data_IF_930701449241
#
_entry.id   IF_930701449241
#
_cell.length_a   1.000
_cell.length_b   1.000
_cell.length_c   1.000
_cell.angle_alpha   90.00
_cell.angle_beta   90.00
_cell.angle_gamma   90.00
#
_symmetry.space_group_name_H-M   'P 1'
#
loop_
_entity.id
_entity.type
_entity.pdbx_description
1 polymer ?
#
# COMPACT_ATOMS: atom_id res chain seq x y z
N UNK A 1 13.72 -1.40 1.75
CA UNK A 1 14.10 -2.33 1.05
C UNK A 1 12.49 -2.75 1.55
N UNK A 2 11.42 -2.83 0.59
CA UNK A 2 10.41 -3.63 0.23
C UNK A 2 10.45 -4.99 0.42
N UNK A 3 10.02 -5.56 1.41
CA UNK A 3 9.78 -6.93 1.84
C UNK A 3 8.54 -7.67 0.41
N UNK A 4 8.63 -8.96 0.12
CA UNK A 4 7.76 -9.47 -0.38
C UNK A 4 5.88 -9.18 -0.16
N UNK A 5 6.16 -9.73 1.60
CA UNK A 5 4.94 -9.06 2.35
C UNK A 5 4.77 -7.92 1.84
N UNK A 6 5.13 -6.60 2.36
CA UNK A 6 5.15 -5.39 1.50
C UNK A 6 4.58 -5.29 -0.06
N UNK A 7 5.25 -5.95 -0.85
CA UNK A 7 4.91 -5.52 -2.21
C UNK A 7 3.41 -6.35 -2.26
N UNK A 8 3.32 -7.77 -1.69
CA UNK A 8 1.94 -7.94 -1.80
C UNK A 8 0.51 -8.12 -1.28
N UNK A 9 1.24 -6.71 -0.14
CA UNK A 9 -0.34 -6.23 0.33
C UNK A 9 -0.06 -4.86 -0.55
N UNK A 10 0.94 -3.91 -1.24
CA UNK A 10 0.60 -3.22 -2.90
C UNK A 10 -0.11 -3.84 -3.59
N UNK A 11 0.07 -5.01 -3.80
CA UNK A 11 -0.30 -5.57 -5.03
C UNK A 11 -2.32 -5.58 -4.71
N UNK A 12 -2.57 -6.48 -3.34
CA UNK A 12 -3.65 -6.33 -3.20
C UNK A 12 -4.16 -5.03 -2.94
N UNK A 13 -3.65 -4.11 -2.35
CA UNK A 13 -4.18 -2.78 -2.53
C UNK A 13 -4.77 -2.05 -4.38
N UNK A 14 -3.40 -2.33 -5.25
CA UNK A 14 -3.28 -1.60 -6.44
C UNK A 14 -4.74 -2.21 -7.37
N UNK A 15 -4.86 -3.30 -6.96
CA UNK A 15 -6.61 -4.26 -7.54
C UNK A 15 -7.46 -2.97 -7.18
N UNK A 16 -7.62 -2.20 -5.92
CA UNK A 16 -8.88 -1.39 -6.16
C UNK A 16 -8.07 0.05 -6.37
N UNK A 17 -8.04 0.45 -7.54
CA UNK A 17 -6.94 2.20 -7.64
C UNK A 17 -8.15 3.28 -7.10
N UNK A 18 -9.31 3.15 -7.57
CA UNK A 18 -10.18 4.21 -6.67
C UNK A 18 -10.96 3.97 -5.38
N UNK A 19 -10.62 4.66 -4.57
CA UNK A 19 -11.36 4.77 -3.30
C UNK A 19 -10.81 3.49 -2.44
N UNK A 20 -9.79 3.09 -2.20
CA UNK A 20 -9.21 1.20 -1.24
C UNK A 20 -8.57 2.58 -0.26
N UNK A 21 -9.36 2.66 0.62
CA UNK A 21 -8.75 3.17 1.96
C UNK A 21 -8.42 2.00 3.18
N UNK A 22 -7.07 1.90 3.32
CA UNK A 22 -6.82 1.16 4.44
C UNK A 22 -7.00 1.78 5.65
N UNK A 23 -7.93 0.88 6.48
CA UNK A 23 -7.30 1.20 7.40
C UNK A 23 -6.76 0.36 8.66
N UNK A 24 -5.57 1.59 9.04
CA UNK A 24 -4.09 0.67 9.69
C UNK A 24 -4.50 -0.17 10.62
N UNK A 25 -5.11 -0.54 11.13
CA UNK A 25 -5.63 -1.83 11.99
C UNK A 25 -6.57 -3.10 11.39
N UNK A 26 -7.46 -2.64 11.04
CA UNK A 26 -8.49 -3.47 10.16
C UNK A 26 -7.58 -4.50 9.01
N UNK A 27 -7.29 -3.37 7.84
CA UNK A 27 -6.80 -4.17 6.54
C UNK A 27 -5.38 -4.32 6.37
N UNK A 28 -4.78 -3.65 7.49
CA UNK A 28 -3.57 -3.82 7.05
C UNK A 28 -2.56 -3.49 8.31
N UNK A 29 -1.81 -3.99 8.62
CA UNK A 29 -0.83 -3.16 10.19
C UNK A 29 -0.48 -2.24 10.06
N UNK A 30 -0.06 -1.11 10.93
CA UNK A 30 0.15 0.09 11.03
C UNK A 30 1.50 0.20 10.52
N UNK A 31 2.28 -0.86 11.11
CA UNK A 31 3.65 -0.57 11.18
C UNK A 31 3.82 -1.19 9.25
N UNK A 32 3.10 -1.54 8.64
CA UNK A 32 3.35 -2.28 7.18
C UNK A 32 2.77 -0.65 6.52
N UNK A 33 1.57 0.15 7.13
CA UNK A 33 0.99 0.75 6.49
C UNK A 33 2.02 2.17 6.38
N UNK A 34 2.94 2.70 7.88
CA UNK A 34 3.57 3.33 7.95
C UNK A 34 5.34 2.89 6.66
N UNK A 35 5.43 2.03 7.11
CA UNK A 35 6.91 1.62 5.88
C UNK A 35 6.02 1.20 4.34
N UNK A 36 5.07 1.62 4.35
CA UNK A 36 4.85 1.74 2.83
C UNK A 36 4.27 3.12 2.44
N UNK A 37 4.03 4.07 3.70
CA UNK A 37 3.83 5.39 3.30
C UNK A 37 5.47 6.34 3.14
N UNK A 38 6.80 5.72 3.85
CA UNK A 38 8.12 5.90 3.57
C UNK A 38 8.61 5.56 2.37
N UNK A 39 8.21 4.64 1.91
CA UNK A 39 8.36 4.23 0.37
C UNK A 39 8.01 4.79 -0.38
N UNK A 40 7.10 6.34 -0.05
CA UNK A 40 6.16 6.55 -0.96
C UNK A 40 4.92 6.15 -2.00
N UNK A 41 4.82 4.34 -1.46
CA UNK A 41 3.99 4.21 -2.07
C UNK A 41 2.15 3.89 -1.73
N UNK A 42 2.32 4.47 -0.28
CA UNK A 42 0.74 4.74 0.56
C UNK A 42 0.84 6.15 0.66
N UNK A 43 -0.56 7.14 0.95
CA UNK A 43 -0.31 8.56 1.40
C UNK A 43 -1.41 8.19 2.63
N UNK A 44 -0.67 8.85 3.80
CA UNK A 44 -1.36 8.95 5.14
C UNK A 44 -2.05 10.20 5.26
N UNK A 45 -3.70 10.05 5.13
CA UNK A 45 -4.59 10.73 5.68
C UNK A 45 -4.74 11.23 7.17
N UNK A 46 -4.43 11.55 7.76
CA UNK A 46 -5.12 11.34 9.65
C UNK A 46 -5.93 12.19 9.30
N UNK A 47 -6.87 11.51 10.96
CA UNK A 47 -7.83 11.62 11.18
C UNK A 47 -8.90 11.00 12.14
N UNK A 48 -9.87 10.79 12.61
CA UNK A 48 -10.50 9.78 13.75
C UNK A 48 -9.79 8.78 14.20
N UNK A 49 -9.51 8.20 12.60
CA UNK A 49 -8.83 6.52 12.34
C UNK A 49 -7.75 7.29 11.28
N UNK A 50 -6.89 6.72 11.41
CA UNK A 50 -5.50 7.18 9.87
C UNK A 50 -5.98 6.13 8.88
N UNK A 51 -6.08 7.12 7.92
CA UNK A 51 -6.64 5.95 6.53
C UNK A 51 -5.41 6.50 5.28
N UNK A 52 -5.17 4.99 4.43
CA UNK A 52 -3.78 5.24 3.95
C UNK A 52 -4.48 4.32 2.22
N UNK A 53 -4.01 5.78 1.90
CA UNK A 53 -4.60 5.90 0.25
C UNK A 53 -3.52 4.96 -0.52
N UNK A 54 -3.45 4.74 -1.26
CA UNK A 54 -2.60 4.19 -2.51
C UNK A 54 -1.99 5.03 -4.03
N UNK A 55 -0.91 5.15 -3.87
CA UNK A 55 -0.38 6.53 -5.02
C UNK A 55 -0.14 5.61 -6.13
N UNK A 56 0.29 6.76 -6.79
CA UNK A 56 0.75 6.38 -8.64
C UNK A 56 1.84 5.35 -8.08
N UNK A 57 2.68 5.99 -7.85
CA UNK A 57 4.36 4.98 -7.44
C UNK A 57 3.78 3.60 -6.66
N UNK A 58 2.65 3.37 -5.81
CA UNK A 58 2.67 2.19 -5.22
C UNK A 58 2.33 1.55 -6.41
N UNK A 59 1.45 1.75 -7.34
CA UNK A 59 0.64 1.06 -8.34
C UNK A 59 1.67 0.45 -9.14
N UNK A 60 2.44 1.65 -9.70
CA UNK A 60 3.74 1.36 -10.71
C UNK A 60 4.32 -0.19 -9.89
N UNK A 61 4.79 0.50 -8.89
CA UNK A 61 5.56 -1.01 -7.92
C UNK A 61 4.94 -2.11 -7.76
N UNK A 62 3.37 -2.11 -7.43
CA UNK A 62 2.97 -3.31 -7.35
C UNK A 62 2.79 -4.18 -8.46
N UNK A 63 2.88 -3.27 -10.21
CA UNK A 63 2.66 -4.16 -11.48
C UNK A 63 3.79 -4.20 -11.65
N UNK A 64 5.28 -3.45 -11.34
CA UNK A 64 6.75 -4.49 -12.03
C UNK A 64 6.38 -4.97 -10.67
N UNK A 65 6.18 -5.71 -9.71
CA UNK A 65 6.61 -7.01 -8.82
C UNK A 65 5.50 -8.22 -9.54
N UNK A 66 4.60 -8.13 -9.83
CA UNK A 66 3.88 -9.31 -10.80
C UNK A 66 4.30 -9.53 -11.96
N UNK A 67 5.10 -8.53 -12.53
CA UNK A 67 5.62 -9.06 -14.13
C UNK A 67 7.13 -10.07 -13.36
N UNK A 68 7.73 -9.55 -12.69
CA UNK A 68 8.86 -9.93 -12.05
C UNK A 68 8.19 -11.48 -11.71
N UNK A 69 7.26 -12.05 -11.30
CA UNK A 69 6.59 -12.96 -10.56
C UNK A 69 6.01 -14.26 -12.13
N UNK A 70 6.07 -13.73 -13.25
CA UNK A 70 5.73 -14.31 -14.34
C UNK A 70 6.72 -15.25 -14.68
#
# INVERSE_FOLDING_TARGET
MLSNRDLNTLVAAAQYPTGCVFAADVDCPTSLARRLVRHGCLERRPGVMDIYEITEAGIERAAAYMETQS
#
